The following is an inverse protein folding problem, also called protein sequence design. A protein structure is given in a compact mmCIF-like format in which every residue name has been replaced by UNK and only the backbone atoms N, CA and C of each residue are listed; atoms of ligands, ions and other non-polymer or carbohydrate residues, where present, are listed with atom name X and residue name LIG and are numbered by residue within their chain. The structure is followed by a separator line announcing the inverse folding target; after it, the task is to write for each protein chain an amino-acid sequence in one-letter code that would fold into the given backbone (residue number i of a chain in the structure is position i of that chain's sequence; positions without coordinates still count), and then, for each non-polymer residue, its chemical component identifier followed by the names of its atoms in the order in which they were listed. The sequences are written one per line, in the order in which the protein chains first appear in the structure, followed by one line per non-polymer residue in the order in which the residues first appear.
data_IF_398345138730
#
_entry.id   IF_398345138730
#
_cell.length_a   1.000
_cell.length_b   1.000
_cell.length_c   1.000
_cell.angle_alpha   90.00
_cell.angle_beta   90.00
_cell.angle_gamma   90.00
#
_symmetry.space_group_name_H-M   'P 1'
#
loop_
_entity.id
_entity.type
_entity.pdbx_description
1 polymer ?
#
# COMPACT_ATOMS: atom_id res chain seq x y z
N UNK A 1 7.26 -3.90 -12.15
CA UNK A 1 6.67 -3.01 -12.97
C UNK A 1 5.64 -2.45 -12.58
N UNK A 2 5.14 -1.47 -12.77
CA UNK A 2 3.61 -0.77 -12.23
C UNK A 2 3.04 -0.46 -13.72
N UNK A 3 1.94 -1.52 -14.19
CA UNK A 3 0.64 -1.49 -14.63
C UNK A 3 -0.46 -0.72 -14.65
N UNK A 4 -0.57 -0.33 -12.72
CA UNK A 4 -1.78 -0.11 -12.42
C UNK A 4 -2.25 1.20 -11.56
N UNK A 5 -1.22 2.09 -12.26
CA UNK A 5 -0.97 3.69 -11.75
C UNK A 5 -2.36 4.49 -12.94
N UNK A 6 -3.19 4.89 -11.73
CA UNK A 6 -4.26 5.47 -13.01
C UNK A 6 -4.39 6.85 -13.20
N UNK A 7 -3.70 7.86 -12.52
CA UNK A 7 -3.36 8.92 -12.55
C UNK A 7 -2.83 9.01 -14.22
N UNK A 8 -3.74 10.10 -14.41
CA UNK A 8 -4.21 11.20 -15.34
C UNK A 8 -2.43 11.05 -16.02
N UNK A 9 -1.84 11.80 -15.39
CA UNK A 9 -0.37 11.91 -16.03
C UNK A 9 0.57 10.90 -16.30
N UNK A 10 0.51 10.12 -15.76
CA UNK A 10 0.85 8.42 -16.17
C UNK A 10 0.17 8.09 -17.17
N UNK A 11 -1.12 7.89 -17.24
CA UNK A 11 -2.09 7.01 -17.96
C UNK A 11 -1.84 7.67 -19.58
N UNK A 12 -2.11 9.10 -19.98
CA UNK A 12 -1.95 9.63 -20.74
C UNK A 12 -0.80 9.42 -21.51
N UNK A 13 0.56 9.01 -21.20
CA UNK A 13 1.69 8.72 -21.74
C UNK A 13 1.53 7.10 -22.11
N UNK A 14 0.42 6.39 -22.42
CA UNK A 14 0.57 5.30 -22.57
C UNK A 14 1.25 3.84 -21.54
N UNK A 15 1.49 4.82 -20.16
CA UNK A 15 2.42 3.96 -19.12
C UNK A 15 0.91 4.15 -18.02
N UNK A 16 1.33 3.21 -16.64
CA UNK A 16 0.52 2.42 -16.04
C UNK A 16 -0.70 1.85 -16.44
N UNK A 17 -1.68 2.09 -15.47
CA UNK A 17 -3.18 1.46 -16.31
C UNK A 17 -3.30 1.54 -17.84
N UNK A 18 -2.58 2.44 -18.05
CA UNK A 18 -2.75 3.27 -19.43
C UNK A 18 -2.97 1.63 -20.67
N UNK A 19 -1.75 1.24 -20.04
CA UNK A 19 -0.74 -0.11 -20.85
C UNK A 19 -2.09 -1.40 -21.12
N UNK A 20 -3.16 -1.45 -20.12
CA UNK A 20 -4.04 -2.29 -19.91
C UNK A 20 -4.85 -2.35 -21.22
N UNK A 21 -5.19 -1.36 -21.93
CA UNK A 21 -5.74 -1.21 -23.53
C UNK A 21 -4.74 -2.06 -24.06
N UNK A 22 -3.85 -2.28 -24.35
CA UNK A 22 -2.78 -3.09 -25.58
C UNK A 22 -1.96 -3.80 -24.49
N UNK A 23 -2.35 -5.23 -24.67
CA UNK A 23 -1.73 -6.41 -24.04
C UNK A 23 -0.43 -6.76 -24.69
N UNK A 24 -0.02 -6.86 -25.64
CA UNK A 24 0.97 -6.43 -26.66
C UNK A 24 1.99 -5.66 -26.47
N UNK A 25 1.76 -4.26 -26.12
CA UNK A 25 2.80 -3.62 -25.17
C UNK A 25 3.18 -4.19 -24.20
N UNK A 26 2.06 -4.48 -23.42
CA UNK A 26 2.65 -4.88 -21.70
C UNK A 26 3.55 -6.00 -21.86
N UNK A 27 3.65 -6.77 -22.97
CA UNK A 27 4.54 -8.11 -23.19
C UNK A 27 5.63 -7.65 -23.52
N UNK A 28 5.97 -6.83 -24.76
CA UNK A 28 6.62 -6.04 -25.38
C UNK A 28 7.93 -5.10 -24.23
N UNK A 29 6.79 -4.60 -23.66
CA UNK A 29 7.69 -3.95 -22.27
C UNK A 29 7.81 -4.52 -21.14
N UNK A 30 7.48 -5.32 -20.75
CA UNK A 30 8.59 -6.44 -19.81
C UNK A 30 9.10 -7.27 -20.04
N UNK A 31 9.28 -7.92 -21.78
CA UNK A 31 10.07 -9.02 -22.39
C UNK A 31 11.53 -8.15 -22.04
N UNK A 32 11.54 -6.88 -22.60
CA UNK A 32 12.57 -5.62 -22.54
C UNK A 32 13.00 -5.79 -21.15
N UNK A 33 12.43 -5.25 -20.26
CA UNK A 33 12.30 -5.46 -19.22
C UNK A 33 12.96 -6.63 -18.08
N UNK A 34 12.81 -8.08 -18.73
CA UNK A 34 13.03 -8.98 -18.44
C UNK A 34 14.54 -9.41 -18.62
N UNK A 35 15.02 -9.15 -20.03
CA UNK A 35 15.95 -9.09 -20.61
C UNK A 35 17.60 -8.23 -20.28
N UNK A 36 16.53 -7.30 -19.48
CA UNK A 36 17.62 -6.06 -18.96
C UNK A 36 17.97 -6.71 -17.55
N UNK A 37 18.19 -7.16 -17.52
CA UNK A 37 17.88 -7.90 -16.14
C UNK A 37 17.95 -9.16 -15.07
N UNK A 38 19.47 -9.74 -14.18
CA UNK A 38 19.26 -11.10 -14.11
C UNK A 38 18.47 -11.35 -12.28
N UNK A 39 17.66 -10.01 -12.29
CA UNK A 39 17.17 -10.14 -11.13
C UNK A 39 15.45 -10.57 -11.07
N UNK A 40 14.67 -11.10 -10.40
CA UNK A 40 13.44 -11.52 -10.75
C UNK A 40 12.65 -10.46 -11.13
N UNK A 41 11.75 -10.41 -11.88
CA UNK A 41 10.83 -9.48 -12.86
C UNK A 41 9.50 -9.64 -12.00
N UNK A 42 8.85 -8.34 -11.47
CA UNK A 42 7.75 -9.22 -10.74
C UNK A 42 6.58 -7.41 -11.58
N UNK A 43 5.17 -7.87 -11.51
CA UNK A 43 4.29 -7.00 -12.04
C UNK A 43 3.44 -6.24 -10.78
N UNK A 44 3.03 -5.68 -10.65
CA UNK A 44 1.54 -4.78 -10.41
C UNK A 44 0.77 -4.14 -11.12
N UNK A 45 -0.51 -4.65 -11.32
CA UNK A 45 -1.89 -4.32 -12.27
C UNK A 45 -2.94 -4.02 -11.47
N UNK A 46 -3.92 -3.83 -12.60
CA UNK A 46 -5.46 -3.80 -11.88
C UNK A 46 -6.06 -4.70 -12.54
N UNK A 47 -7.47 -5.12 -12.67
CA UNK A 47 -8.00 -5.98 -13.25
C UNK A 47 -8.28 -5.57 -14.77
N UNK A 48 -8.06 -4.34 -15.40
CA UNK A 48 -9.02 -3.62 -16.76
C UNK A 48 -8.54 -1.97 -16.56
N UNK A 49 -9.07 -1.97 -17.94
CA UNK A 49 -9.11 -0.57 -17.98
C UNK A 49 -10.35 -0.28 -17.67
N UNK A 50 -11.90 -0.53 -17.55
CA UNK A 50 -12.59 -0.44 -17.04
C UNK A 50 -13.77 -1.20 -16.78
N UNK A 51 -15.07 -1.94 -16.50
CA UNK A 51 -15.51 -2.86 -16.37
C UNK A 51 -16.09 -3.55 -17.65
N UNK A 52 -16.29 -2.58 -18.75
CA UNK A 52 -15.94 -3.58 -19.94
C UNK A 52 -14.91 -4.28 -20.72
N UNK A 53 -13.68 -4.05 -20.14
CA UNK A 53 -12.29 -4.35 -20.49
C UNK A 53 -11.44 -4.88 -19.38
N UNK A 54 -12.00 -5.92 -18.49
CA UNK A 54 -11.44 -6.46 -17.76
C UNK A 54 -10.69 -7.56 -18.45
N UNK A 55 -9.27 -7.86 -18.64
CA UNK A 55 -8.71 -8.20 -19.58
C UNK A 55 -7.25 -9.30 -18.20
N UNK A 56 -7.22 -9.71 -17.12
CA UNK A 56 -6.55 -9.69 -16.32
C UNK A 56 -6.27 -11.34 -15.88
N UNK A 57 -7.00 -11.93 -17.07
CA UNK A 57 -6.82 -13.55 -16.87
C UNK A 57 -5.57 -13.81 -17.81
N UNK A 58 -6.35 -13.01 -19.23
CA UNK A 58 -5.17 -12.81 -20.15
C UNK A 58 -3.87 -12.18 -19.95
N UNK A 59 -3.92 -11.54 -19.63
CA UNK A 59 -2.85 -10.21 -18.76
C UNK A 59 -1.47 -11.44 -17.98
N UNK A 60 -2.18 -12.21 -16.91
CA UNK A 60 -1.56 -13.29 -16.23
C UNK A 60 -0.83 -14.10 -16.88
N UNK A 61 -1.40 -14.72 -17.57
CA UNK A 61 -0.98 -15.74 -18.09
C UNK A 61 0.26 -15.41 -19.21
N UNK A 62 0.18 -14.39 -20.21
CA UNK A 62 0.68 -13.89 -21.02
C UNK A 62 2.06 -13.10 -20.16
N UNK A 63 1.86 -12.43 -19.40
CA UNK A 63 3.15 -12.03 -18.30
C UNK A 63 3.93 -13.46 -17.59
N UNK A 64 3.19 -14.64 -17.55
CA UNK A 64 3.72 -16.19 -17.35
C UNK A 64 4.40 -16.14 -17.83
N UNK A 65 3.60 -16.26 -19.38
CA UNK A 65 5.02 -17.22 -20.69
C UNK A 65 5.90 -16.27 -21.01
N UNK A 66 6.18 -14.87 -20.52
CA UNK A 66 7.28 -14.05 -20.38
C UNK A 66 8.46 -14.50 -19.69
N UNK A 67 7.89 -14.89 -18.23
CA UNK A 67 9.15 -14.89 -17.15
C UNK A 67 8.79 -14.53 -15.92
N UNK A 68 7.65 -13.40 -16.14
CA UNK A 68 7.35 -12.50 -14.63
C UNK A 68 7.06 -13.56 -13.50
N UNK A 69 7.87 -13.29 -12.29
CA UNK A 69 7.98 -14.64 -11.39
C UNK A 69 7.21 -13.82 -10.47
N UNK A 70 6.61 -13.05 -10.28
CA UNK A 70 5.17 -12.99 -9.31
C UNK A 70 4.04 -11.52 -9.86
N UNK A 71 2.48 -11.54 -9.73
CA UNK A 71 1.99 -10.70 -10.01
C UNK A 71 1.13 -9.91 -8.96
N UNK A 72 0.95 -9.01 -8.45
CA UNK A 72 0.50 -8.54 -7.75
C UNK A 72 -0.83 -7.78 -8.28
N UNK A 73 -2.12 -7.98 -8.12
CA UNK A 73 -3.42 -7.51 -8.78
C UNK A 73 -4.11 -6.05 -7.74
N UNK A 74 -4.44 -5.55 -7.83
CA UNK A 74 -5.07 -4.72 -7.88
C UNK A 74 -6.71 -4.94 -8.24
N UNK A 75 -7.51 -5.83 -7.22
CA UNK A 75 -8.83 -5.86 -7.47
C UNK A 75 -9.88 -4.46 -7.82
N UNK A 76 -9.79 -3.57 -8.77
CA UNK A 76 -10.36 -2.67 -8.98
C UNK A 76 -9.83 -2.51 -10.53
N UNK A 77 -10.90 -1.79 -11.47
CA UNK A 77 -10.58 -1.27 -12.39
C UNK A 77 -9.49 -0.25 -12.78
N UNK A 78 -8.90 0.38 -13.70
CA UNK A 78 -8.20 1.90 -13.61
C UNK A 78 -9.87 2.90 -13.90
N UNK A 79 -10.50 2.98 -14.41
CA UNK A 79 -11.98 3.70 -14.15
C UNK A 79 -12.11 4.31 -12.73
N UNK A 80 -12.54 2.77 -11.87
CA UNK A 80 -12.79 2.91 -10.52
C UNK A 80 -12.05 3.77 -9.67
N UNK A 81 -10.49 4.16 -10.18
CA UNK A 81 -9.89 4.74 -9.41
C UNK A 81 -9.80 3.97 -7.72
N UNK A 82 -10.41 4.83 -6.85
CA UNK A 82 -10.04 4.58 -5.47
C UNK A 82 -11.44 4.61 -5.16
N UNK A 83 -12.54 4.36 -5.47
CA UNK A 83 -14.64 4.82 -5.41
C UNK A 83 -14.60 3.10 -5.51
N UNK A 84 -16.03 3.29 -5.27
CA UNK A 84 -16.75 1.64 -5.21
C UNK A 84 -15.68 0.51 -4.51
N UNK A 85 -16.31 -0.63 -4.47
CA UNK A 85 -15.82 -1.82 -3.85
C UNK A 85 -14.44 -2.43 -4.76
N UNK A 86 -13.62 -3.25 -4.09
CA UNK A 86 -12.99 -3.79 -4.89
C UNK A 86 -12.85 -5.39 -4.90
N UNK A 87 -13.53 -5.80 -6.46
CA UNK A 87 -13.93 -7.04 -6.40
C UNK A 87 -12.35 -8.33 -6.75
N UNK A 88 -12.35 -9.11 -5.73
CA UNK A 88 -11.63 -9.99 -5.64
C UNK A 88 -11.97 -11.63 -6.26
N UNK A 89 -12.84 -11.39 -6.66
CA UNK A 89 -13.58 -12.78 -7.70
C UNK A 89 -12.66 -13.20 -8.85
N UNK A 90 -12.23 -11.70 -9.42
CA UNK A 90 -11.23 -11.63 -10.53
C UNK A 90 -10.10 -12.32 -9.85
N UNK A 91 -9.64 -11.90 -8.98
CA UNK A 91 -7.62 -12.63 -8.55
C UNK A 91 -8.23 -13.92 -8.45
N UNK A 92 -9.21 -14.15 -7.53
CA UNK A 92 -9.61 -15.78 -7.15
C UNK A 92 -9.63 -16.51 -8.46
N UNK A 93 -10.16 -16.14 -9.56
CA UNK A 93 -10.57 -16.89 -10.72
C UNK A 93 -8.65 -17.10 -11.32
N UNK A 94 -8.14 -16.13 -11.26
CA UNK A 94 -6.69 -16.15 -11.94
C UNK A 94 -6.05 -16.81 -11.13
N UNK A 95 -5.72 -17.26 -9.37
CA UNK A 95 -5.09 -17.61 -8.96
C UNK A 95 -5.48 -19.45 -9.31
N UNK A 96 -6.93 -19.47 -9.32
CA UNK A 96 -7.52 -21.01 -9.50
C UNK A 96 -7.00 -21.39 -10.85
N UNK A 97 -6.68 -20.53 -11.92
CA UNK A 97 -5.98 -21.00 -13.17
C UNK A 97 -5.56 -22.30 -13.21
N UNK A 98 -5.13 -23.21 -13.08
CA UNK A 98 -4.32 -24.70 -13.64
C UNK A 98 -3.07 -24.09 -14.40
N UNK A 99 -2.91 -23.11 -15.72
CA UNK A 99 -1.88 -23.03 -16.08
C UNK A 99 -1.51 -21.36 -15.21
N UNK A 100 -1.95 -20.87 -13.95
CA UNK A 100 -0.93 -20.52 -13.50
C UNK A 100 -0.25 -20.85 -12.42
N UNK A 101 1.39 -20.84 -12.01
CA UNK A 101 2.05 -21.20 -11.24
C UNK A 101 2.73 -20.43 -10.44
N UNK A 102 3.26 -18.78 -11.32
CA UNK A 102 3.68 -18.02 -10.48
C UNK A 102 3.04 -17.52 -9.43
N UNK A 103 3.33 -16.70 -7.80
CA UNK A 103 2.83 -16.27 -7.28
C UNK A 103 1.61 -15.07 -7.31
N UNK A 104 0.70 -15.48 -6.79
CA UNK A 104 -0.81 -14.29 -7.10
C UNK A 104 -0.71 -13.70 -5.94
N UNK A 105 -0.68 -12.30 -5.63
CA UNK A 105 -0.55 -11.37 -4.82
C UNK A 105 -1.98 -10.21 -4.98
N UNK A 106 -2.80 -10.79 -4.13
CA UNK A 106 -3.90 -9.61 -3.71
C UNK A 106 -3.69 -8.10 -3.57
N UNK A 107 -4.62 -7.13 -4.21
CA UNK A 107 -4.61 -5.84 -3.19
C UNK A 107 -6.30 -5.19 -3.36
N UNK A 108 -6.16 -4.25 -2.33
CA UNK A 108 -7.02 -3.37 -2.53
C UNK A 108 -8.41 -3.74 -1.05
N UNK A 109 -8.92 -2.65 -0.72
CA UNK A 109 -9.25 -2.67 0.72
C UNK A 109 -8.97 -3.41 1.75
N UNK A 110 -7.72 -4.01 1.70
CA UNK A 110 -7.43 -4.62 3.48
C UNK A 110 -6.99 -3.80 4.43
N UNK A 111 -7.79 -3.28 5.55
CA UNK A 111 -7.87 -2.29 6.42
C UNK A 111 -7.94 -3.25 7.79
N UNK A 112 -7.72 -4.26 8.00
CA UNK A 112 -7.85 -5.14 9.51
C UNK A 112 -7.59 -6.65 9.17
N UNK A 113 -7.30 -7.35 10.60
CA UNK A 113 -6.79 -8.86 11.13
C UNK A 113 -7.88 -9.73 10.12
N UNK A 114 -8.75 -8.88 10.93
CA UNK A 114 -9.87 -10.02 10.47
C UNK A 114 -10.30 -10.27 8.87
N UNK A 115 -10.66 -9.11 8.08
CA UNK A 115 -10.76 -8.98 6.42
C UNK A 115 -9.89 -9.93 5.96
N UNK A 116 -8.31 -9.46 6.27
CA UNK A 116 -6.98 -10.11 5.80
C UNK A 116 -7.37 -11.52 5.53
N UNK A 117 -7.28 -12.24 6.94
CA UNK A 117 -7.25 -13.72 7.15
C UNK A 117 -9.11 -14.32 6.50
N UNK A 118 -10.53 -13.86 6.53
CA UNK A 118 -11.07 -13.86 5.50
C UNK A 118 -10.73 -14.14 3.51
N UNK A 119 -10.31 -13.14 3.92
CA UNK A 119 -9.89 -13.04 2.37
C UNK A 119 -8.98 -13.77 1.83
N UNK A 120 -8.01 -14.39 2.33
CA UNK A 120 -6.74 -15.26 2.35
C UNK A 120 -7.52 -16.78 2.12
N UNK A 121 -8.78 -17.30 2.92
CA UNK A 121 -9.30 -18.50 3.16
C UNK A 121 -10.41 -18.23 2.02
N UNK A 122 -10.99 -17.03 1.50
CA UNK A 122 -11.63 -17.24 0.80
C UNK A 122 -10.98 -17.32 -1.13
N UNK A 123 -9.78 -16.71 -1.08
CA UNK A 123 -9.50 -16.52 -2.35
C UNK A 123 -8.20 -17.38 -2.83
N UNK A 124 -7.66 -18.28 -1.86
CA UNK A 124 -6.36 -19.18 -1.98
C UNK A 124 -5.26 -18.45 -2.44
N UNK A 125 -5.16 -17.12 -1.87
CA UNK A 125 -4.32 -16.03 -2.78
C UNK A 125 -2.29 -16.75 -2.10
N UNK A 126 -1.67 -16.25 -2.56
CA UNK A 126 -0.32 -16.82 -1.99
C UNK A 126 0.33 -15.23 -0.83
N UNK A 127 -0.04 -14.28 -0.96
CA UNK A 127 -0.11 -13.32 -0.22
C UNK A 127 -0.88 -11.97 -0.42
N UNK A 128 -1.01 -11.17 0.27
CA UNK A 128 -1.65 -9.60 0.35
C UNK A 128 -0.91 -8.34 0.26
N UNK A 129 -1.11 -7.25 -0.54
CA UNK A 129 -0.44 -6.04 -0.62
C UNK A 129 -1.46 -5.69 0.25
N UNK A 130 -0.78 -4.17 1.22
CA UNK A 130 -1.97 -3.47 1.90
C UNK A 130 -0.98 -1.79 1.39
N UNK A 131 -1.97 -1.05 1.27
CA UNK A 131 -1.50 0.29 0.75
C UNK A 131 -1.98 1.27 1.87
N UNK A 132 -3.06 2.03 1.87
CA UNK A 132 -3.60 2.83 2.73
C UNK A 132 -3.77 2.81 4.28
N UNK A 133 -4.45 1.51 4.69
CA UNK A 133 -4.15 1.44 5.82
C UNK A 133 -2.94 1.03 6.88
N UNK A 134 -1.52 1.06 6.11
CA UNK A 134 -0.07 0.85 6.56
C UNK A 134 0.10 2.67 6.72
N UNK A 135 -0.53 3.77 6.10
CA UNK A 135 -0.38 5.03 6.16
C UNK A 135 -0.57 5.46 7.58
N UNK A 136 0.52 5.70 7.88
CA UNK A 136 0.38 6.50 9.56
C UNK A 136 0.24 5.60 10.59
N UNK A 137 0.29 4.24 10.12
CA UNK A 137 -0.54 3.09 10.93
C UNK A 137 0.15 1.58 10.62
N UNK A 138 1.70 1.29 10.78
CA UNK A 138 2.49 0.49 10.19
C UNK A 138 2.15 -0.91 11.32
N UNK A 139 1.72 -1.02 12.18
CA UNK A 139 1.32 -1.87 13.31
C UNK A 139 0.25 -3.14 12.36
N UNK A 140 -0.46 -2.56 11.65
CA UNK A 140 -1.30 -3.47 11.27
C UNK A 140 -0.85 -4.62 10.18
N UNK A 141 0.92 -4.80 9.70
CA UNK A 141 1.69 -5.74 9.71
C UNK A 141 1.35 -7.05 10.57
N UNK A 142 2.21 -6.60 11.71
CA UNK A 142 2.48 -7.25 13.06
C UNK A 142 0.97 -7.57 13.48
N UNK A 143 -0.18 -7.02 13.49
CA UNK A 143 -1.43 -7.08 13.93
C UNK A 143 -1.87 -8.42 13.28
N UNK A 144 -2.31 -8.06 12.10
CA UNK A 144 -2.29 -9.63 10.91
C UNK A 144 -1.45 -10.64 11.08
N UNK A 145 -0.31 -10.84 11.01
CA UNK A 145 0.46 -11.89 11.37
C UNK A 145 0.59 -12.51 12.60
N UNK A 146 -0.03 -11.29 13.87
CA UNK A 146 -0.21 -12.42 15.20
C UNK A 146 -1.62 -12.49 15.14
N UNK A 147 -2.20 -12.48 14.70
CA UNK A 147 -4.23 -12.69 14.18
C UNK A 147 -4.30 -14.02 13.39
N UNK A 148 -3.27 -14.12 12.49
CA UNK A 148 -2.95 -15.49 11.78
C UNK A 148 -2.43 -16.61 12.08
N UNK A 149 -1.71 -16.13 13.15
CA UNK A 149 -1.02 -17.18 14.26
C UNK A 149 -1.43 -17.61 15.06
N UNK A 150 -2.77 -16.67 16.09
CA UNK A 150 -3.11 -16.99 17.52
C UNK A 150 -4.76 -16.93 16.92
N UNK A 151 -5.45 -16.10 16.30
CA UNK A 151 -6.46 -16.20 16.22
C UNK A 151 -7.24 -14.87 17.07
N UNK A 152 -5.70 -14.15 17.86
CA UNK A 152 -6.18 -13.39 18.95
C UNK A 152 -5.91 -11.59 18.44
N UNK A 153 -6.25 -10.52 18.84
CA UNK A 153 -5.77 -9.48 18.59
C UNK A 153 -4.90 -9.01 19.28
N UNK A 154 -4.13 -8.33 18.62
CA UNK A 154 -2.59 -7.73 19.72
C UNK A 154 -3.29 -6.11 20.33
N UNK A 155 -2.57 -5.86 21.13
CA UNK A 155 -2.92 -4.52 21.77
C UNK A 155 -2.78 -3.47 20.61
N UNK A 156 -3.82 -2.56 20.70
CA UNK A 156 -3.31 -1.45 19.69
C UNK A 156 -2.57 -0.44 19.60
N UNK A 157 -1.71 0.38 19.13
CA UNK A 157 -0.54 1.24 19.09
C UNK A 157 -0.98 2.75 20.24
N UNK A 158 -0.46 2.34 21.67
CA UNK A 158 -0.44 4.28 22.10
C UNK A 158 0.03 4.84 20.98
N UNK A 159 -0.28 6.48 21.85
CA UNK A 159 0.13 7.67 21.02
C UNK A 159 1.31 7.65 21.71
N UNK A 160 2.33 7.09 22.39
CA UNK A 160 3.73 6.91 22.65
C UNK A 160 3.96 6.06 21.94
N UNK A 161 3.75 5.21 20.91
CA UNK A 161 4.31 4.39 19.90
C UNK A 161 4.27 4.87 18.66
N UNK A 162 2.77 6.09 18.70
CA UNK A 162 3.00 6.26 17.21
C UNK A 162 3.59 7.59 17.41
N UNK A 163 3.93 8.68 18.72
CA UNK A 163 4.70 9.34 18.26
C UNK A 163 6.60 8.62 18.01
N UNK A 164 6.75 7.88 18.57
CA UNK A 164 8.07 6.83 18.33
C UNK A 164 7.84 6.40 16.73
N UNK A 165 7.29 6.20 16.15
CA UNK A 165 7.26 5.96 14.82
C UNK A 165 7.35 6.90 14.19
N UNK A 166 6.34 8.00 13.90
CA UNK A 166 6.93 9.44 13.41
C UNK A 166 8.51 10.05 13.81
N UNK A 167 8.91 9.61 14.67
CA UNK A 167 10.34 10.31 15.37
C UNK A 167 11.33 9.74 14.57
N UNK A 168 10.74 8.38 14.75
CA UNK A 168 11.77 7.56 13.40
C UNK A 168 12.00 7.85 12.31
N UNK A 169 10.77 7.82 11.78
CA UNK A 169 10.26 8.14 10.37
C UNK A 169 10.70 9.75 9.83
N UNK A 170 11.03 10.54 10.97
CA UNK A 170 11.80 11.94 10.38
C UNK A 170 12.93 12.05 10.95
N UNK A 171 13.84 10.90 11.43
CA UNK A 171 15.03 10.68 11.69
C UNK A 171 15.40 9.96 10.12
N UNK A 172 15.11 9.43 10.03
CA UNK A 172 15.25 8.09 8.57
C UNK A 172 15.47 9.05 6.95
N UNK A 173 14.13 9.53 7.48
CA UNK A 173 13.81 10.68 6.20
C UNK A 173 14.82 11.92 5.94
N UNK A 174 15.21 12.56 7.02
CA UNK A 174 16.71 13.37 7.18
C UNK A 174 18.01 12.54 6.48
N UNK A 175 18.26 11.52 7.74
CA UNK A 175 19.42 10.70 7.00
C UNK A 175 18.97 10.25 5.54
N UNK A 176 18.44 9.56 4.57
CA UNK A 176 18.33 9.49 3.60
C UNK A 176 18.28 10.53 2.70
N UNK A 177 17.35 12.24 2.91
CA UNK A 177 17.54 13.07 1.60
C UNK A 177 18.27 14.12 2.30
N UNK A 178 18.38 13.83 3.17
CA UNK A 178 19.38 15.63 4.31
C UNK A 178 17.93 16.25 4.54
N UNK A 179 18.34 16.61 5.87
CA UNK A 179 17.41 17.53 7.14
C UNK A 179 16.23 18.71 6.33
N UNK A 180 16.72 19.29 5.36
CA UNK A 180 15.23 20.22 4.84
C UNK A 180 14.61 19.29 4.32
N UNK A 181 14.86 18.67 3.08
CA UNK A 181 14.20 17.37 2.56
C UNK A 181 13.10 16.34 3.13
N UNK A 182 13.72 16.23 4.16
CA UNK A 182 13.09 14.88 5.34
C UNK A 182 12.45 15.51 5.88
N UNK A 183 12.67 16.72 6.32
CA UNK A 183 11.59 17.81 7.04
C UNK A 183 10.31 17.87 6.66
N UNK A 184 10.96 18.23 5.42
CA UNK A 184 9.15 18.40 4.46
C UNK A 184 8.69 17.70 4.26
N UNK A 185 8.94 16.92 3.54
CA UNK A 185 8.66 15.31 2.89
C UNK A 185 7.63 14.65 3.85
N UNK A 186 8.22 14.25 5.53
CA UNK A 186 7.37 13.96 6.17
C UNK A 186 5.93 14.08 7.17
N UNK A 187 6.01 16.24 7.11
CA UNK A 187 4.54 16.83 6.75
C UNK A 187 3.52 16.14 6.96
N UNK A 188 3.39 15.55 5.63
CA UNK A 188 2.12 15.18 5.33
C UNK A 188 1.55 13.81 6.18
N UNK A 189 2.66 13.16 6.84
CA UNK A 189 2.32 11.86 7.26
C UNK A 189 1.74 11.82 8.65
N UNK A 190 2.27 13.31 9.55
CA UNK A 190 1.90 13.45 10.73
C UNK A 190 0.06 13.30 10.87
N UNK A 191 -0.37 13.57 10.16
CA UNK A 191 -2.32 13.94 9.92
C UNK A 191 -2.36 12.05 10.44
N UNK A 192 -1.75 10.92 9.74
CA UNK A 192 -2.06 9.57 9.52
C UNK A 192 -1.81 9.19 10.96
N UNK A 193 -0.69 9.58 11.32
CA UNK A 193 -0.15 8.86 12.48
C UNK A 193 -1.15 9.50 13.84
N UNK A 194 -1.22 10.66 13.81
CA UNK A 194 -2.34 11.30 15.27
C UNK A 194 -3.75 11.41 14.94
N UNK A 195 -4.37 11.12 13.54
CA UNK A 195 -5.57 10.50 13.56
C UNK A 195 -6.54 10.54 14.44
N UNK A 196 -7.58 10.64 15.24
CA UNK A 196 -8.40 10.60 16.16
C UNK A 196 -8.02 11.24 17.75
N UNK A 197 -6.73 11.67 17.57
CA UNK A 197 -6.40 12.88 19.14
C UNK A 197 -6.96 13.69 19.19
N UNK A 198 -8.07 13.91 19.81
CA UNK A 198 -8.79 15.34 20.57
C UNK A 198 -8.28 16.46 20.81
N UNK A 199 -8.50 17.50 19.99
CA UNK A 199 -7.76 18.78 20.08
C UNK A 199 -6.49 19.06 19.37
N UNK A 200 -5.89 17.92 18.33
CA UNK A 200 -4.27 17.55 17.78
C UNK A 200 -4.14 19.07 16.67
N UNK A 201 -5.08 19.70 16.45
CA UNK A 201 -4.86 20.47 15.36
C UNK A 201 -3.64 21.56 15.58
N UNK A 202 -3.45 22.00 16.71
CA UNK A 202 -2.65 22.84 17.13
C UNK A 202 -1.38 22.34 17.17
N UNK A 203 -0.93 20.90 17.54
CA UNK A 203 0.59 20.11 17.67
C UNK A 203 0.68 20.12 16.14
N UNK A 204 -0.06 19.62 15.14
CA UNK A 204 0.22 19.55 13.96
C UNK A 204 0.38 20.37 13.56
N UNK A 205 -0.12 21.79 13.64
CA UNK A 205 0.51 23.09 13.26
C UNK A 205 1.97 23.53 13.21
N UNK A 206 2.30 23.15 14.26
CA UNK A 206 3.57 23.13 14.95
C UNK A 206 4.29 22.16 13.94
N UNK A 207 3.99 20.93 13.85
CA UNK A 207 4.85 19.80 13.50
C UNK A 207 5.28 20.28 11.78
N UNK A 208 4.01 20.70 11.27
CA UNK A 208 4.15 21.12 9.76
C UNK A 208 4.61 22.35 9.19
N UNK A 209 4.72 23.54 10.21
CA UNK A 209 5.60 24.87 10.39
C UNK A 209 6.89 24.46 10.42
N UNK A 210 7.23 23.87 11.54
CA UNK A 210 8.76 23.67 11.76
C UNK A 210 9.29 23.57 11.03
N UNK A 211 10.50 24.34 10.63
CA UNK A 211 12.13 24.61 9.66
C UNK A 211 12.71 23.83 9.57
N UNK A 212 12.98 23.66 11.63
CA UNK A 212 13.95 22.68 12.26
C UNK A 212 13.73 21.33 12.74
N UNK A 213 14.34 20.58 13.11
CA UNK A 213 13.90 19.28 13.34
C UNK A 213 14.20 19.31 15.03
N UNK A 214 14.71 19.91 15.63
CA UNK A 214 14.84 20.43 17.11
C UNK A 214 13.09 20.53 17.58
N UNK A 215 12.17 21.68 16.96
CA UNK A 215 11.04 21.86 16.73
C UNK A 215 9.84 21.01 16.90
N UNK A 216 9.95 20.54 15.71
CA UNK A 216 9.41 18.70 15.35
C UNK A 216 9.33 17.91 16.52
N UNK A 217 10.75 18.02 17.01
CA UNK A 217 11.08 16.97 18.26
C UNK A 217 10.43 17.44 19.53
N UNK A 218 10.55 18.46 20.08
CA UNK A 218 10.07 19.26 20.88
C UNK A 218 8.72 19.28 20.78
N UNK A 219 7.82 19.14 19.51
CA UNK A 219 6.37 19.01 19.65
C UNK A 219 5.68 17.39 19.70
N UNK A 220 6.66 16.64 19.26
CA UNK A 220 6.45 15.18 19.45
C UNK A 220 6.68 14.65 21.10
N UNK A 221 7.30 15.74 21.97
CA UNK A 221 7.70 15.30 23.38
C UNK A 221 6.30 16.05 24.45
N UNK A 222 5.88 17.15 23.57
CA UNK A 222 4.54 17.45 24.36
C UNK A 222 3.04 16.57 23.92
N UNK A 223 3.35 15.88 22.89
CA UNK A 223 2.39 15.13 22.24
C UNK A 223 2.42 14.13 23.06
N UNK A 224 3.63 13.88 23.40
CA UNK A 224 3.58 11.96 24.52
C UNK A 224 3.24 12.68 25.68
N UNK A 225 3.92 13.78 26.14
CA UNK A 225 3.58 14.59 27.64
C UNK A 225 2.19 13.97 27.44
N UNK A 226 1.09 14.98 27.13
CA UNK A 226 0.01 14.81 26.97
C UNK A 226 -0.86 13.87 26.87
N UNK A 227 -0.45 12.65 26.37
CA UNK A 227 -1.62 11.53 25.56
C UNK A 227 -0.78 10.34 25.31
N UNK A 228 0.59 10.30 25.70
CA UNK A 228 1.32 8.90 25.39
C UNK A 228 0.53 7.72 25.74
N UNK A 229 -0.05 7.73 27.05
CA UNK A 229 -0.93 6.29 27.53
C UNK A 229 -2.30 6.33 26.50
N UNK A 230 -2.88 7.20 25.81
CA UNK A 230 -3.81 7.46 25.23
C UNK A 230 -3.83 5.75 23.99
N UNK A 231 -4.56 5.06 24.16
CA UNK A 231 -5.27 3.90 23.02
C UNK A 231 -5.84 4.98 21.97
N UNK A 232 -5.85 5.24 20.78
CA UNK A 232 -6.50 5.67 19.50
C UNK A 232 -7.87 4.91 19.49
N UNK A 233 -9.01 4.19 20.06
CA UNK A 233 -9.60 3.44 19.43
C UNK A 233 -10.26 4.00 18.16
N UNK A 234 -11.00 3.32 17.19
CA UNK A 234 -11.55 2.92 15.47
C UNK A 234 -11.43 4.57 14.84
N UNK A 235 -10.89 4.86 14.28
CA UNK A 235 -11.44 5.92 13.55
C UNK A 235 -12.61 5.60 12.99
N UNK A 236 -13.57 6.61 12.81
CA UNK A 236 -15.07 6.81 12.01
C UNK A 236 -14.59 6.51 10.63
#
# INVERSE_FOLDING_TARGET
INFGCPVKKVVCKGAGAGVLKDVDLMVRLTKAVIKGTNLPVTVKTRLGWDENSINIDEVAERLQDIGVQALTVHARTRAQMYKGHSDWSHIARVKNNPRITMPIFGNGDIDSPEKALEYKNNFGLDGMMIGRAAIGYPWIFNEIKHYFATGEHLAKPTTHDRVEAARNHLIWSMDWKGERLGIVETRRHYTNYFKGIPNFKEFRTQMVTADDPKDVFATFDLVEEKFGNMVISELP
#
